data_IF_198578811642
#
_entry.id   IF_198578811642
#
_cell.length_a   1.000
_cell.length_b   1.000
_cell.length_c   1.000
_cell.angle_alpha   90.00
_cell.angle_beta   90.00
_cell.angle_gamma   90.00
#
_symmetry.space_group_name_H-M   'P 1'
#
loop_
_entity.id
_entity.type
_entity.pdbx_description
1 polymer ?
#
# COMPACT_ATOMS: atom_id res chain seq x y z
N UNK A 1 8.78 -29.73 41.55
CA UNK A 1 8.38 -29.45 39.33
C UNK A 1 7.35 -28.03 39.68
N UNK A 2 8.46 -26.96 39.83
CA UNK A 2 7.68 -25.43 39.91
C UNK A 2 7.58 -24.94 38.14
N UNK A 3 6.61 -25.18 37.63
CA UNK A 3 5.98 -24.20 36.55
C UNK A 3 5.78 -22.77 36.57
N UNK A 4 7.44 -22.29 36.71
CA UNK A 4 7.39 -21.17 35.85
C UNK A 4 5.88 -20.53 34.65
N UNK A 5 5.39 -19.71 35.85
CA UNK A 5 4.25 -18.76 34.90
C UNK A 5 4.72 -18.07 33.82
N UNK A 6 4.81 -18.28 32.84
CA UNK A 6 5.49 -17.02 31.82
C UNK A 6 4.17 -16.14 31.91
N UNK A 7 4.68 -14.63 32.74
CA UNK A 7 3.91 -13.42 32.89
C UNK A 7 4.13 -13.03 31.42
N UNK A 8 2.86 -13.12 30.53
CA UNK A 8 2.83 -12.92 29.11
C UNK A 8 2.09 -11.25 29.38
N UNK A 9 3.29 -10.43 29.37
CA UNK A 9 3.82 -8.91 29.12
C UNK A 9 2.70 -8.35 28.50
N UNK A 10 1.39 -7.70 28.11
CA UNK A 10 0.68 -6.87 27.97
C UNK A 10 1.69 -6.05 26.98
N UNK A 11 2.25 -6.59 26.12
CA UNK A 11 3.26 -4.90 25.85
C UNK A 11 1.82 -3.75 24.58
N UNK A 12 2.23 -2.86 25.09
CA UNK A 12 1.75 -1.40 24.54
C UNK A 12 2.76 -0.81 23.75
N UNK A 13 1.82 -0.05 22.30
CA UNK A 13 2.49 0.59 21.49
C UNK A 13 3.52 1.64 22.17
N UNK A 14 4.75 2.21 21.89
CA UNK A 14 5.42 3.33 22.71
C UNK A 14 4.23 4.06 22.86
N UNK A 15 4.26 4.81 24.06
CA UNK A 15 2.74 5.74 24.07
C UNK A 15 3.06 6.60 22.97
N UNK A 16 3.84 7.31 22.81
CA UNK A 16 4.08 8.45 21.93
C UNK A 16 3.70 7.76 20.35
N UNK A 17 4.05 6.87 19.74
CA UNK A 17 3.57 6.03 18.33
C UNK A 17 2.32 5.89 18.48
N UNK A 18 1.40 5.45 19.79
CA UNK A 18 -0.14 5.75 20.23
C UNK A 18 -0.65 7.04 19.39
N UNK A 19 -0.10 8.14 20.33
CA UNK A 19 -0.01 9.55 20.08
C UNK A 19 0.05 10.03 18.42
N UNK A 20 1.26 9.59 18.33
CA UNK A 20 1.13 9.88 17.02
C UNK A 20 0.25 9.45 15.87
N UNK A 21 -0.09 8.01 16.09
CA UNK A 21 -0.82 8.01 15.24
C UNK A 21 -2.25 8.25 15.06
N UNK A 22 -2.77 8.55 16.49
CA UNK A 22 -4.09 9.49 16.79
C UNK A 22 -4.20 10.63 16.26
N UNK A 23 -3.14 11.56 16.38
CA UNK A 23 -2.89 12.69 15.93
C UNK A 23 -3.10 12.75 14.54
N UNK A 24 -2.72 11.49 13.21
CA UNK A 24 -2.54 11.79 12.03
C UNK A 24 -3.81 11.00 12.11
N UNK A 25 -4.48 10.11 12.30
CA UNK A 25 -5.82 10.04 12.06
C UNK A 25 -6.37 11.04 12.07
N UNK A 26 -6.54 11.91 12.95
CA UNK A 26 -7.27 12.83 13.57
C UNK A 26 -7.45 14.03 12.61
N UNK A 27 -5.95 14.27 12.32
CA UNK A 27 -5.59 15.46 11.19
C UNK A 27 -6.05 15.09 9.95
N UNK A 28 -6.17 13.54 9.37
CA UNK A 28 -6.76 13.14 8.63
C UNK A 28 -8.16 12.79 8.04
N UNK A 29 -8.92 12.36 9.27
CA UNK A 29 -10.38 12.51 9.14
C UNK A 29 -10.81 14.20 9.34
N UNK A 30 -10.39 15.26 9.81
CA UNK A 30 -10.89 16.26 9.76
C UNK A 30 -10.63 17.25 8.31
N UNK A 31 -9.55 17.00 7.63
CA UNK A 31 -8.93 17.37 6.21
C UNK A 31 -9.69 16.67 5.07
N UNK A 32 -10.36 14.93 5.51
CA UNK A 32 -10.86 14.43 4.59
C UNK A 32 -12.35 14.87 4.03
N UNK A 33 -13.17 14.99 3.28
CA UNK A 33 -14.89 15.56 3.24
C UNK A 33 -15.44 14.70 2.78
N UNK A 34 -16.59 14.55 3.11
CA UNK A 34 -17.66 13.81 2.74
C UNK A 34 -17.84 13.64 1.34
N UNK A 35 -17.66 14.87 0.68
CA UNK A 35 -17.45 14.93 -0.56
C UNK A 35 -16.48 14.84 -1.69
N UNK A 36 -15.34 14.25 -1.01
CA UNK A 36 -14.16 13.23 -1.52
C UNK A 36 -13.30 14.86 -1.52
N UNK A 37 -13.36 16.14 -1.46
CA UNK A 37 -12.33 16.69 -1.32
C UNK A 37 -11.63 16.80 -0.54
N UNK A 38 -10.58 17.67 -0.61
CA UNK A 38 -9.14 16.80 0.46
C UNK A 38 -9.04 18.84 0.94
N UNK A 39 -8.86 19.54 2.30
CA UNK A 39 -8.62 20.51 3.33
C UNK A 39 -7.01 20.73 2.91
N UNK A 40 -6.74 20.61 1.41
CA UNK A 40 -4.56 21.34 1.81
C UNK A 40 -4.25 22.39 2.64
N UNK A 41 -5.13 23.54 2.89
CA UNK A 41 -5.32 24.81 3.82
C UNK A 41 -5.17 24.02 5.16
N UNK A 42 -5.85 23.25 6.10
CA UNK A 42 -5.26 22.41 7.30
C UNK A 42 -4.79 21.92 7.41
N UNK A 43 -3.82 20.90 5.96
CA UNK A 43 -3.15 19.80 6.32
C UNK A 43 -1.44 20.68 6.40
N UNK A 44 -1.87 21.48 5.44
CA UNK A 44 -0.78 22.70 5.91
C UNK A 44 0.07 23.31 7.02
N UNK A 45 -0.90 23.44 7.78
CA UNK A 45 -0.51 23.53 9.40
C UNK A 45 0.00 22.66 10.00
N UNK A 46 -0.08 21.55 10.00
CA UNK A 46 0.96 20.61 10.17
C UNK A 46 1.83 19.77 9.60
N UNK A 47 2.23 20.16 8.19
CA UNK A 47 3.53 19.69 7.91
C UNK A 47 4.60 20.71 8.24
N UNK A 48 5.03 19.46 8.86
CA UNK A 48 6.79 19.52 9.42
C UNK A 48 7.73 19.68 9.08
N UNK A 49 7.92 20.24 7.84
CA UNK A 49 9.08 20.45 6.85
C UNK A 49 10.48 20.86 7.00
N UNK A 50 11.16 20.15 6.24
CA UNK A 50 12.77 20.10 6.52
C UNK A 50 13.48 20.57 5.50
N UNK A 51 14.54 21.80 5.23
CA UNK A 51 14.39 22.16 4.07
C UNK A 51 16.02 21.14 3.61
N UNK A 52 16.20 21.04 2.42
CA UNK A 52 17.86 20.47 2.01
C UNK A 52 19.01 21.15 2.63
N UNK A 53 19.89 19.98 3.27
CA UNK A 53 20.62 20.21 3.44
C UNK A 53 22.28 20.11 3.16
N UNK A 54 22.99 21.09 2.86
CA UNK A 54 24.31 20.56 1.87
C UNK A 54 25.72 20.17 2.80
N UNK A 55 25.13 20.24 4.18
CA UNK A 55 26.08 20.29 5.36
C UNK A 55 25.58 18.74 6.02
N UNK A 56 26.67 17.69 6.00
CA UNK A 56 26.16 16.45 6.36
C UNK A 56 25.11 16.21 7.85
N UNK A 57 24.18 15.93 7.87
CA UNK A 57 23.74 15.70 8.59
C UNK A 57 23.19 13.98 9.18
N UNK A 58 24.40 13.55 10.31
CA UNK A 58 23.97 12.27 10.41
C UNK A 58 24.64 11.51 9.78
N UNK A 59 25.72 11.88 8.70
CA UNK A 59 26.49 11.41 8.04
C UNK A 59 25.64 11.57 6.29
N UNK A 60 24.47 12.13 6.20
CA UNK A 60 23.82 12.51 5.18
C UNK A 60 23.99 13.84 4.63
N UNK A 61 24.47 13.94 3.19
CA UNK A 61 23.58 15.41 2.83
C UNK A 61 22.55 15.59 1.95
N UNK A 62 21.93 16.37 1.64
CA UNK A 62 20.78 16.39 0.94
C UNK A 62 20.72 18.23 0.01
N UNK A 63 19.95 17.34 -1.16
CA UNK A 63 19.44 18.57 -2.40
C UNK A 63 18.26 18.27 -2.66
N UNK A 64 17.82 19.36 -3.25
CA UNK A 64 16.72 18.99 -4.44
C UNK A 64 17.08 19.53 -5.69
N UNK A 65 16.29 18.49 -6.43
CA UNK A 65 16.57 19.24 -7.95
C UNK A 65 15.26 18.69 -8.78
N UNK A 66 14.29 20.27 -9.44
CA UNK A 66 13.38 20.10 -10.14
C UNK A 66 13.77 19.88 -11.40
N UNK A 67 12.72 18.53 -11.78
CA UNK A 67 12.57 18.14 -12.82
C UNK A 67 11.35 18.41 -13.84
N UNK A 68 10.38 19.14 -13.68
CA UNK A 68 9.70 19.80 -14.39
C UNK A 68 8.85 20.68 -13.46
N UNK A 69 9.48 22.07 -13.84
CA UNK A 69 8.78 23.12 -13.17
C UNK A 69 6.97 23.57 -13.14
N UNK A 70 6.59 23.55 -14.42
CA UNK A 70 5.82 23.85 -14.80
C UNK A 70 4.66 22.34 -13.97
N UNK A 71 4.80 21.38 -13.73
CA UNK A 71 4.06 20.50 -13.05
C UNK A 71 4.63 20.83 -11.19
N UNK A 72 5.36 21.41 -11.08
CA UNK A 72 6.33 21.58 -9.58
C UNK A 72 6.92 20.34 -9.48
N UNK A 73 7.36 19.50 -10.40
CA UNK A 73 7.75 17.93 -10.42
C UNK A 73 9.02 18.07 -9.47
N UNK A 74 9.91 17.84 -8.58
CA UNK A 74 11.09 17.68 -7.94
C UNK A 74 11.36 16.28 -7.38
N UNK A 75 12.42 15.63 -7.12
CA UNK A 75 12.71 15.21 -5.85
C UNK A 75 14.06 15.81 -4.92
N UNK A 76 14.10 14.94 -3.91
CA UNK A 76 15.12 14.74 -3.14
C UNK A 76 16.20 13.99 -2.52
N UNK A 77 17.93 14.19 -2.92
CA UNK A 77 18.86 13.20 -3.03
C UNK A 77 18.99 13.62 -1.58
N UNK A 78 19.31 12.44 -1.10
CA UNK A 78 20.36 12.13 0.15
C UNK A 78 21.42 11.22 -0.05
N UNK A 79 22.82 11.89 -0.15
CA UNK A 79 23.86 11.21 -0.20
C UNK A 79 24.83 11.14 1.01
N UNK A 80 25.04 9.91 1.19
CA UNK A 80 25.73 9.34 2.18
C UNK A 80 27.24 9.38 2.34
N UNK A 81 27.57 9.94 3.07
CA UNK A 81 29.08 10.74 3.72
C UNK A 81 30.14 9.76 4.20
N UNK A 82 29.84 9.09 5.16
CA UNK A 82 30.35 8.09 5.74
C UNK A 82 30.61 6.95 4.88
N UNK A 83 31.81 5.93 5.06
CA UNK A 83 32.63 4.89 4.46
C UNK A 83 33.00 5.53 2.52
N UNK A 84 33.52 6.19 2.62
CA UNK A 84 35.05 7.00 2.00
C UNK A 84 35.48 5.79 0.98
N UNK A 85 35.00 4.38 1.00
CA UNK A 85 35.50 2.99 0.06
C UNK A 85 34.68 2.53 -0.77
N UNK A 86 33.47 3.23 -1.03
CA UNK A 86 32.41 2.57 -2.14
C UNK A 86 32.95 2.94 -3.79
N UNK A 87 33.74 2.63 -4.37
CA UNK A 87 33.37 3.57 -5.63
C UNK A 87 32.62 3.56 -6.67
N UNK A 88 31.68 2.97 -6.22
CA UNK A 88 29.99 3.01 -6.70
C UNK A 88 28.93 2.76 -5.55
N UNK A 89 27.89 3.65 -5.56
CA UNK A 89 26.90 4.02 -4.62
C UNK A 89 25.69 2.78 -5.86
N UNK A 90 24.59 2.52 -4.75
CA UNK A 90 23.47 1.88 -5.60
C UNK A 90 22.70 3.29 -5.54
N UNK A 91 21.61 3.19 -5.80
CA UNK A 91 20.90 4.58 -6.19
C UNK A 91 18.95 3.64 -5.83
N UNK A 92 18.66 4.21 -4.76
CA UNK A 92 17.19 3.71 -4.64
C UNK A 92 16.19 5.09 -4.73
N UNK A 93 15.43 4.98 -5.83
CA UNK A 93 14.37 5.75 -6.11
C UNK A 93 13.23 5.80 -4.69
N UNK A 94 12.54 6.34 -4.29
CA UNK A 94 11.89 6.12 -2.91
C UNK A 94 10.17 6.95 -3.46
N UNK A 95 9.32 6.22 -3.13
CA UNK A 95 8.43 6.67 -3.27
C UNK A 95 7.33 6.52 -2.18
N UNK A 96 7.03 7.93 -1.07
CA UNK A 96 6.49 8.40 -0.08
C UNK A 96 4.99 7.30 -0.12
N UNK A 97 4.71 7.42 1.33
CA UNK A 97 3.18 6.84 1.92
C UNK A 97 2.69 8.06 1.49
N UNK A 98 1.16 7.69 2.30
CA UNK A 98 0.20 8.71 2.41
C UNK A 98 -1.04 9.08 1.33
N UNK A 99 -1.14 7.48 1.24
CA UNK A 99 -3.20 7.27 0.13
C UNK A 99 -2.86 7.89 -1.04
N UNK A 100 -1.60 8.54 -1.88
CA UNK A 100 -1.76 9.47 -3.10
C UNK A 100 -2.43 11.18 -2.65
N UNK A 101 -2.26 11.24 -1.17
CA UNK A 101 -3.08 12.50 -0.56
C UNK A 101 -2.19 13.17 0.15
N UNK A 102 -1.11 12.66 1.14
CA UNK A 102 -0.36 13.11 1.87
C UNK A 102 1.06 12.62 1.96
N UNK A 103 1.57 14.01 2.57
CA UNK A 103 3.32 13.80 2.63
C UNK A 103 3.73 14.23 1.89
N UNK A 104 4.96 14.62 1.71
CA UNK A 104 5.76 14.90 0.68
C UNK A 104 7.29 14.65 1.01
N UNK A 105 8.61 14.65 0.22
CA UNK A 105 9.73 14.34 0.94
C UNK A 105 10.71 15.08 1.70
N UNK A 106 10.03 16.39 1.37
CA UNK A 106 10.82 17.52 2.56
C UNK A 106 10.20 17.52 3.79
N UNK A 107 8.96 16.75 4.22
CA UNK A 107 8.12 16.17 5.51
C UNK A 107 9.64 15.60 6.47
N UNK A 108 9.86 16.26 7.56
CA UNK A 108 10.78 15.56 8.45
C UNK A 108 10.24 14.12 8.95
N UNK A 109 9.25 13.66 8.60
CA UNK A 109 9.19 11.74 8.35
C UNK A 109 9.57 11.36 7.64
N UNK A 110 9.97 11.63 6.37
CA UNK A 110 9.61 10.59 5.29
C UNK A 110 11.66 11.46 4.92
N UNK A 111 12.09 12.78 5.31
CA UNK A 111 13.49 13.09 5.56
C UNK A 111 13.96 11.94 6.15
N UNK A 112 13.71 11.79 7.55
CA UNK A 112 13.77 10.90 8.57
C UNK A 112 14.35 8.99 7.94
N UNK A 113 13.16 8.74 7.36
CA UNK A 113 13.53 7.12 6.52
C UNK A 113 14.54 7.56 5.57
N UNK A 114 14.44 8.39 4.98
CA UNK A 114 15.23 8.64 3.36
C UNK A 114 17.10 8.59 4.26
N UNK A 115 17.39 9.62 5.17
CA UNK A 115 18.43 9.56 5.52
C UNK A 115 18.55 8.16 6.41
N UNK A 116 17.81 7.48 7.05
CA UNK A 116 18.24 6.17 7.54
C UNK A 116 18.48 4.89 6.57
N UNK A 117 17.93 5.03 5.45
CA UNK A 117 17.79 4.24 4.12
C UNK A 117 19.13 4.39 3.70
N UNK A 118 19.65 5.94 3.76
CA UNK A 118 20.57 6.53 3.07
C UNK A 118 21.93 5.96 3.64
N UNK A 119 21.62 5.69 4.88
CA UNK A 119 23.16 5.27 6.16
C UNK A 119 23.35 4.17 6.51
N UNK A 120 21.84 3.25 6.26
CA UNK A 120 21.95 1.66 6.76
C UNK A 120 21.94 0.96 5.01
N UNK A 121 21.78 1.65 4.23
CA UNK A 121 21.85 0.53 2.70
C UNK A 121 23.32 0.92 1.88
N UNK A 122 23.67 2.44 2.89
CA UNK A 122 24.91 2.68 1.57
C UNK A 122 24.57 3.22 0.48
N UNK A 123 23.68 4.19 0.13
CA UNK A 123 22.71 3.77 -1.28
C UNK A 123 22.65 5.65 -1.47
N UNK A 124 22.44 5.96 -2.22
CA UNK A 124 21.93 7.38 -2.39
C UNK A 124 20.46 7.50 -2.75
N UNK A 125 19.70 8.05 -1.98
CA UNK A 125 18.32 8.11 -2.21
C UNK A 125 17.76 9.10 -2.91
N UNK A 126 16.95 9.14 -3.68
CA UNK A 126 16.03 9.77 -4.95
C UNK A 126 14.54 9.56 -4.18
N UNK A 127 14.12 10.58 -3.14
CA UNK A 127 12.81 10.77 -3.19
C UNK A 127 12.13 11.74 -3.80
N UNK A 128 10.83 10.84 -4.60
CA UNK A 128 10.13 11.90 -5.13
C UNK A 128 8.85 12.61 -4.41
N UNK A 129 8.74 13.46 -5.14
CA UNK A 129 7.65 14.64 -4.61
C UNK A 129 6.42 14.15 -6.12
N UNK A 130 5.68 13.19 -5.87
CA UNK A 130 4.41 13.06 -6.84
C UNK A 130 3.39 13.76 -6.68
N UNK A 131 2.59 14.49 -7.49
CA UNK A 131 1.32 14.94 -7.40
C UNK A 131 0.37 14.09 -6.60
N UNK A 132 -0.57 14.97 -5.77
CA UNK A 132 -1.69 14.44 -4.76
C UNK A 132 -2.94 14.40 -5.54
N UNK A 133 -3.55 13.49 -4.95
CA UNK A 133 -5.30 13.40 -5.53
C UNK A 133 -5.80 14.13 -4.38
N UNK A 134 -7.31 14.58 -4.66
CA UNK A 134 -7.73 14.44 -5.76
C UNK A 134 -7.89 15.33 -6.60
N UNK A 135 -7.20 16.36 -6.36
CA UNK A 135 -6.52 17.13 -7.03
C UNK A 135 -5.78 16.75 -8.92
N UNK A 136 -5.29 15.68 -8.65
CA UNK A 136 -4.35 15.31 -9.58
C UNK A 136 -4.81 13.59 -9.28
N UNK A 137 -5.50 12.73 -10.22
CA UNK A 137 -6.35 11.54 -9.99
C UNK A 137 -5.44 10.78 -10.89
N UNK A 138 -5.59 9.45 -10.30
CA UNK A 138 -4.66 8.77 -11.48
C UNK A 138 -4.94 8.84 -12.94
N UNK A 139 -4.02 8.49 -13.86
CA UNK A 139 -2.69 8.22 -13.79
C UNK A 139 -1.42 9.26 -13.15
N UNK A 140 -1.80 10.46 -13.38
CA UNK A 140 -0.66 11.72 -12.26
C UNK A 140 0.41 11.31 -11.98
N UNK A 141 -0.05 10.58 -10.71
CA UNK A 141 1.17 10.36 -9.63
C UNK A 141 2.67 8.97 -10.30
N UNK A 142 1.84 7.96 -11.05
CA UNK A 142 2.68 7.20 -11.81
C UNK A 142 3.53 7.84 -13.38
N UNK A 143 2.73 8.86 -14.12
CA UNK A 143 3.27 9.67 -14.98
C UNK A 143 4.70 10.76 -14.19
N UNK A 144 4.51 11.07 -13.04
CA UNK A 144 5.33 11.99 -12.42
C UNK A 144 6.33 11.10 -12.14
N UNK A 145 6.23 10.12 -11.32
CA UNK A 145 7.07 8.91 -11.10
C UNK A 145 8.31 8.82 -11.93
N UNK A 146 7.94 8.17 -13.21
CA UNK A 146 7.62 7.46 -14.87
C UNK A 146 9.24 8.76 -14.62
N UNK A 147 8.39 9.58 -15.17
CA UNK A 147 9.19 11.02 -15.37
C UNK A 147 10.22 11.20 -14.72
N UNK A 148 10.36 10.96 -13.59
CA UNK A 148 11.59 11.17 -13.01
C UNK A 148 12.85 10.01 -13.42
N UNK A 149 12.21 8.81 -13.56
CA UNK A 149 13.06 7.78 -14.41
C UNK A 149 13.63 7.99 -15.44
N UNK A 150 12.83 8.75 -16.57
CA UNK A 150 13.42 9.31 -17.68
C UNK A 150 14.11 10.24 -17.05
N UNK A 151 13.97 11.03 -16.55
CA UNK A 151 14.79 12.09 -15.84
C UNK A 151 16.37 12.22 -15.92
N UNK A 152 16.31 10.55 -14.34
CA UNK A 152 17.52 10.07 -14.65
C UNK A 152 18.00 9.09 -15.31
N UNK A 153 17.27 9.13 -16.28
CA UNK A 153 18.21 7.94 -17.39
C UNK A 153 18.85 8.47 -18.63
N UNK A 154 18.64 10.41 -18.41
CA UNK A 154 19.36 10.91 -19.55
C UNK A 154 20.47 11.49 -18.90
N UNK A 155 21.84 10.94 -19.76
CA UNK A 155 23.11 11.33 -18.92
C UNK A 155 23.24 12.52 -18.49
N UNK A 156 23.00 13.70 -19.47
CA UNK A 156 23.07 14.67 -18.89
C UNK A 156 22.50 15.22 -17.93
N UNK A 157 21.81 14.83 -17.31
CA UNK A 157 20.44 14.91 -16.06
C UNK A 157 21.21 14.17 -15.29
N UNK A 158 21.53 13.03 -15.31
CA UNK A 158 22.35 11.92 -14.05
C UNK A 158 23.54 12.21 -13.53
N UNK A 159 24.14 13.07 -14.51
CA UNK A 159 26.07 13.47 -14.28
C UNK A 159 25.36 14.77 -13.45
N UNK A 160 24.71 15.75 -14.11
CA UNK A 160 24.93 17.10 -13.14
C UNK A 160 23.98 16.99 -12.01
N UNK A 161 22.81 16.20 -11.81
CA UNK A 161 22.74 15.76 -10.21
C UNK A 161 22.62 14.84 -9.45
N UNK A 162 23.46 13.79 -9.70
CA UNK A 162 24.00 12.54 -9.08
C UNK A 162 25.14 12.82 -8.44
N UNK A 163 25.72 12.19 -7.64
CA UNK A 163 27.47 11.71 -7.87
C UNK A 163 27.69 11.25 -8.31
N UNK A 164 29.48 11.53 -8.85
CA UNK A 164 30.09 10.47 -9.89
C UNK A 164 29.84 8.87 -9.83
N UNK A 165 30.19 8.62 -8.61
CA UNK A 165 30.08 7.57 -7.94
C UNK A 165 28.73 6.71 -7.82
N UNK A 166 27.66 7.55 -8.11
CA UNK A 166 25.93 7.06 -8.70
C UNK A 166 25.67 5.93 -9.15
N UNK A 167 25.48 4.69 -9.16
CA UNK A 167 25.52 3.38 -10.21
C UNK A 167 24.22 3.43 -10.53
N UNK A 168 23.33 4.05 -11.77
CA UNK A 168 21.96 4.05 -11.87
C UNK A 168 21.98 2.43 -12.30
N UNK A 169 22.86 1.87 -13.19
CA UNK A 169 22.24 0.60 -13.62
C UNK A 169 22.11 -0.65 -12.40
N UNK A 170 22.50 -0.12 -11.08
CA UNK A 170 22.18 -0.95 -9.89
C UNK A 170 21.26 -0.37 -9.18
N UNK A 171 20.05 0.28 -9.75
CA UNK A 171 18.60 0.99 -9.40
C UNK A 171 17.83 -0.24 -8.75
N UNK A 172 16.90 0.50 -7.53
CA UNK A 172 15.99 -0.13 -6.60
C UNK A 172 14.67 0.87 -7.06
N UNK A 173 13.76 0.07 -6.91
CA UNK A 173 12.66 1.28 -6.74
C UNK A 173 11.65 0.70 -5.75
N UNK A 174 11.52 1.41 -4.96
CA UNK A 174 11.40 1.29 -3.39
C UNK A 174 10.04 2.34 -2.59
N UNK A 175 9.43 1.84 -1.67
CA UNK A 175 8.06 3.04 -1.45
C UNK A 175 7.33 2.59 -0.55
N UNK A 176 6.68 3.06 0.73
CA UNK A 176 5.44 2.53 1.62
C UNK A 176 4.30 2.78 1.47
N UNK A 177 3.54 2.01 1.88
CA UNK A 177 1.36 2.62 1.46
C UNK A 177 1.67 2.41 -0.32
N UNK A 178 0.94 3.88 -0.50
CA UNK A 178 0.86 4.05 -1.98
C UNK A 178 1.92 4.43 -2.26
N UNK A 179 3.33 4.75 -1.96
CA UNK A 179 4.34 4.73 -3.06
C UNK A 179 4.84 2.77 -2.87
N UNK A 180 4.91 2.35 -2.31
CA UNK A 180 4.81 0.70 -2.63
C UNK A 180 4.16 -0.04 -3.35
N UNK A 181 2.89 0.28 -3.81
CA UNK A 181 1.88 0.53 -4.86
C UNK A 181 2.52 1.37 -6.40
N UNK A 182 2.90 2.76 -6.44
CA UNK A 182 4.06 3.37 -7.05
C UNK A 182 4.86 2.37 -7.59
N UNK A 183 6.21 1.98 -6.77
CA UNK A 183 7.35 1.11 -7.02
C UNK A 183 7.00 0.29 -7.77
N UNK A 184 5.25 -0.79 -7.34
CA UNK A 184 5.09 -2.01 -8.05
C UNK A 184 4.77 -1.67 -9.38
N UNK A 185 4.06 -0.37 -9.91
CA UNK A 185 3.11 -0.53 -11.06
C UNK A 185 4.59 0.29 -12.31
N UNK A 186 5.45 0.99 -11.52
CA UNK A 186 6.69 1.64 -12.33
C UNK A 186 7.39 0.07 -12.39
N UNK A 187 7.60 -0.70 -12.07
CA UNK A 187 8.29 -2.04 -12.12
C UNK A 187 7.89 -2.30 -13.34
N UNK A 188 6.60 -2.86 -14.02
CA UNK A 188 5.64 -3.46 -14.93
C UNK A 188 6.28 -2.68 -16.03
N UNK A 189 6.19 -1.18 -15.83
CA UNK A 189 6.05 0.19 -17.00
C UNK A 189 7.44 0.38 -17.20
N UNK A 190 8.88 -0.10 -16.25
CA UNK A 190 9.72 -0.29 -16.70
C UNK A 190 10.45 -1.21 -17.66
N UNK A 191 10.39 -2.39 -17.75
CA UNK A 191 9.95 -3.76 -18.56
C UNK A 191 9.61 -2.91 -19.58
N UNK A 192 8.31 -2.16 -20.02
CA UNK A 192 7.81 -2.27 -21.18
C UNK A 192 8.72 -0.77 -22.13
N UNK A 193 9.68 -0.57 -21.32
CA UNK A 193 10.46 1.34 -21.94
C UNK A 193 11.75 0.73 -21.93
N UNK A 194 12.84 0.91 -23.05
CA UNK A 194 13.54 0.99 -23.11
C UNK A 194 14.78 2.16 -22.48
N UNK A 195 14.86 2.14 -21.40
CA UNK A 195 16.39 2.85 -20.67
C UNK A 195 17.40 2.56 -21.13
N UNK A 196 18.28 3.67 -21.35
CA UNK A 196 19.52 3.44 -21.43
C UNK A 196 21.06 3.38 -20.79
N UNK A 197 20.49 3.52 -19.49
CA UNK A 197 21.14 2.90 -18.42
C UNK A 197 20.54 2.87 -16.97
N UNK A 198 19.45 3.10 -17.26
CA UNK A 198 18.46 2.41 -15.95
C UNK A 198 18.00 0.91 -15.73
N UNK A 199 18.52 0.22 -14.81
CA UNK A 199 18.08 -1.14 -14.65
C UNK A 199 17.42 -0.97 -13.05
N UNK A 200 16.35 -1.43 -13.07
CA UNK A 200 15.29 -1.18 -11.89
C UNK A 200 15.46 -2.41 -11.56
N UNK A 201 15.62 -3.00 -10.11
CA UNK A 201 15.22 -4.10 -9.34
C UNK A 201 14.08 -3.79 -8.35
N UNK A 202 13.02 -4.25 -8.96
CA UNK A 202 11.98 -4.00 -7.83
C UNK A 202 12.22 -4.25 -6.31
N UNK A 203 12.11 -3.19 -4.89
CA UNK A 203 11.71 -3.95 -3.75
C UNK A 203 10.96 -3.50 -3.51
N UNK A 204 9.59 -4.10 -2.79
CA UNK A 204 8.44 -3.54 -2.41
C UNK A 204 8.55 -3.94 -1.00
N UNK A 205 9.02 -2.88 -0.10
CA UNK A 205 9.39 -2.64 1.02
C UNK A 205 8.66 -2.98 2.12
N UNK A 206 8.24 -3.78 2.77
CA UNK A 206 7.03 -3.55 3.97
C UNK A 206 7.92 -3.10 4.85
N UNK A 207 7.22 -2.33 5.67
CA UNK A 207 7.85 -1.16 7.07
C UNK A 207 8.17 -2.21 8.19
N UNK A 208 8.28 -3.32 8.06
CA UNK A 208 8.10 -4.25 9.72
C UNK A 208 9.15 -5.42 9.41
N UNK A 209 9.78 -5.64 8.44
CA UNK A 209 10.76 -7.05 8.21
C UNK A 209 11.93 -6.11 8.79
N UNK A 210 12.63 -6.38 9.45
CA UNK A 210 14.26 -6.08 9.92
C UNK A 210 15.26 -6.76 9.19
N UNK A 211 16.47 -5.87 8.98
CA UNK A 211 17.69 -5.91 8.26
C UNK A 211 17.99 -7.52 8.24
N UNK A 212 17.36 -8.08 8.93
CA UNK A 212 18.10 -9.73 9.14
C UNK A 212 17.26 -10.28 8.46
N UNK A 213 15.80 -9.74 7.72
CA UNK A 213 14.56 -10.69 7.68
C UNK A 213 13.89 -11.41 8.29
N UNK A 214 13.92 -10.67 9.75
CA UNK A 214 12.75 -11.22 10.72
C UNK A 214 11.33 -10.19 10.38
N UNK A 215 10.20 -10.32 11.07
CA UNK A 215 9.30 -9.83 10.87
C UNK A 215 9.42 -9.32 12.31
N UNK A 216 9.33 -7.75 13.07
CA UNK A 216 8.58 -7.27 14.00
C UNK A 216 6.81 -7.70 14.26
N UNK A 217 6.71 -8.39 14.46
CA UNK A 217 5.54 -9.00 14.52
C UNK A 217 4.51 -8.51 16.19
N UNK A 218 5.43 -7.78 17.08
CA UNK A 218 5.54 -7.00 18.38
C UNK A 218 4.30 -5.63 17.89
N UNK A 219 4.24 -5.26 16.39
CA UNK A 219 2.97 -4.73 15.84
C UNK A 219 1.84 -4.92 15.80
N UNK A 220 1.76 -6.71 15.76
CA UNK A 220 0.31 -6.75 15.45
C UNK A 220 -0.30 -6.94 16.84
N UNK A 221 0.06 -7.31 18.13
CA UNK A 221 -0.40 -7.80 18.90
C UNK A 221 -1.47 -6.80 19.38
N UNK A 222 -0.84 -5.31 19.58
CA UNK A 222 -2.10 -3.81 19.32
C UNK A 222 -3.32 -3.92 18.82
N UNK A 223 -3.47 -4.60 17.52
CA UNK A 223 -4.72 -4.38 16.46
C UNK A 223 -5.00 -6.18 16.50
N UNK A 224 -4.20 -6.73 17.34
CA UNK A 224 -5.16 -8.15 17.69
C UNK A 224 -6.55 -8.52 18.07
N UNK A 225 -7.43 -7.62 17.94
CA UNK A 225 -8.48 -7.82 18.74
C UNK A 225 -9.23 -8.63 17.61
N UNK A 226 -9.64 -9.43 17.65
CA UNK A 226 -10.55 -10.37 16.64
C UNK A 226 -11.73 -10.21 16.53
N UNK A 227 -12.98 -10.64 15.98
CA UNK A 227 -14.23 -10.59 15.94
C UNK A 227 -14.74 -11.72 15.37
N UNK A 228 -15.18 -12.45 16.05
CA UNK A 228 -16.06 -13.32 14.95
C UNK A 228 -17.15 -13.18 14.37
N UNK A 229 -16.86 -13.78 13.51
CA UNK A 229 -18.64 -13.62 12.30
C UNK A 229 -19.54 -13.90 13.13
N UNK A 230 -20.69 -13.48 13.12
CA UNK A 230 -21.94 -13.13 13.34
C UNK A 230 -23.49 -12.93 12.70
N UNK A 231 -23.86 -14.06 12.64
CA UNK A 231 -24.88 -14.86 11.43
C UNK A 231 -25.89 -13.14 11.88
N UNK A 232 -26.13 -13.12 12.65
CA UNK A 232 -27.22 -11.81 13.64
C UNK A 232 -26.30 -10.78 13.32
N UNK A 233 -27.32 -9.92 12.27
CA UNK A 233 -26.78 -8.41 11.68
C UNK A 233 -26.49 -7.22 13.54
N UNK A 234 -25.08 -6.99 13.37
CA UNK A 234 -24.41 -6.34 14.01
C UNK A 234 -24.81 -4.90 13.08
N UNK A 235 -25.16 -3.83 13.44
CA UNK A 235 -25.41 -2.47 13.02
C UNK A 235 -25.79 -2.37 11.45
N UNK A 236 -26.90 -3.44 11.11
CA UNK A 236 -27.32 -4.22 9.66
C UNK A 236 -26.26 -4.63 8.66
N UNK A 237 -25.57 -5.62 9.62
CA UNK A 237 -24.52 -6.25 8.74
C UNK A 237 -24.14 -7.85 8.89
N UNK A 238 -24.90 -8.62 8.33
CA UNK A 238 -24.37 -10.20 8.81
C UNK A 238 -22.89 -10.34 8.50
N UNK A 239 -22.30 -11.24 8.94
CA UNK A 239 -21.39 -11.80 8.63
C UNK A 239 -21.07 -13.26 9.02
N UNK A 240 -20.09 -14.22 7.74
CA UNK A 240 -19.65 -14.86 8.27
C UNK A 240 -18.44 -15.65 6.86
N UNK A 241 -17.67 -16.59 7.62
CA UNK A 241 -16.28 -17.24 6.98
C UNK A 241 -16.37 -18.23 6.18
N UNK A 242 -15.85 -18.03 5.16
CA UNK A 242 -16.01 -19.14 4.33
C UNK A 242 -14.51 -19.87 3.96
N UNK A 243 -13.98 -21.25 3.76
CA UNK A 243 -13.09 -21.60 3.79
C UNK A 243 -12.85 -22.15 2.30
N UNK A 244 -12.24 -21.74 1.89
CA UNK A 244 -11.24 -21.86 0.05
C UNK A 244 -10.67 -23.13 0.12
N UNK A 245 -9.50 -23.51 0.95
CA UNK A 245 -8.54 -24.26 0.58
C UNK A 245 -7.92 -24.48 2.50
N UNK A 246 -8.46 -25.42 3.21
CA UNK A 246 -8.07 -25.82 4.08
C UNK A 246 -6.55 -25.99 4.52
N UNK A 247 -5.73 -26.31 3.32
CA UNK A 247 -4.48 -26.86 3.28
C UNK A 247 -3.62 -25.86 3.52
N UNK A 248 -3.92 -24.45 2.71
CA UNK A 248 -3.32 -23.03 2.58
C UNK A 248 -3.90 -22.38 3.91
N UNK A 249 -4.76 -23.08 4.44
CA UNK A 249 -5.45 -22.10 5.58
C UNK A 249 -5.76 -20.28 4.62
N UNK A 250 -6.49 -21.10 3.47
CA UNK A 250 -6.78 -19.64 2.78
C UNK A 250 -8.72 -19.83 3.09
N UNK A 251 -9.18 -18.83 3.54
CA UNK A 251 -10.11 -18.16 3.64
C UNK A 251 -10.70 -16.85 3.30
N UNK A 252 -12.63 -16.39 3.19
CA UNK A 252 -12.58 -14.89 3.58
C UNK A 252 -13.93 -14.70 4.38
N UNK A 253 -13.84 -13.71 4.38
CA UNK A 253 -15.32 -13.10 5.30
C UNK A 253 -16.23 -12.21 4.45
N UNK A 254 -17.36 -13.02 4.52
CA UNK A 254 -18.44 -12.15 3.85
C UNK A 254 -19.24 -10.97 4.96
N UNK A 255 -19.47 -10.13 4.13
CA UNK A 255 -20.64 -9.22 5.15
C UNK A 255 -21.49 -8.95 4.30
N UNK A 256 -22.61 -8.87 4.68
CA UNK A 256 -24.46 -9.24 4.12
C UNK A 256 -24.72 -7.60 4.61
N UNK A 257 -25.12 -6.65 3.81
CA UNK A 257 -25.85 -5.77 4.49
C UNK A 257 -27.51 -6.23 4.52
N UNK A 258 -28.50 -5.42 5.42
CA UNK A 258 -29.52 -6.02 6.25
C UNK A 258 -30.87 -5.08 5.91
N UNK A 259 -29.70 -3.97 5.37
CA UNK A 259 -31.14 -2.93 5.52
C UNK A 259 -32.11 -3.03 4.00
N UNK A 260 -33.09 -2.91 4.85
CA UNK A 260 -34.64 -3.29 3.73
C UNK A 260 -35.04 -2.66 2.51
N UNK A 261 -33.40 -2.02 1.85
CA UNK A 261 -33.92 -1.25 0.33
C UNK A 261 -34.11 -2.81 -0.65
N UNK A 262 -35.02 -2.90 -0.94
CA UNK A 262 -35.94 -4.01 -1.96
C UNK A 262 -34.31 -3.92 -3.17
N UNK A 263 -33.55 -4.10 -3.34
CA UNK A 263 -32.37 -4.11 -4.33
C UNK A 263 -32.34 -5.43 -4.58
N UNK A 264 -33.31 -5.91 -5.92
CA UNK A 264 -33.42 -7.39 -5.82
C UNK A 264 -31.62 -8.02 -6.47
N UNK A 265 -31.10 -7.25 -6.31
CA UNK A 265 -29.60 -7.80 -6.62
C UNK A 265 -28.58 -6.41 -6.37
N UNK A 266 -27.69 -7.10 -4.96
CA UNK A 266 -26.64 -6.69 -4.60
C UNK A 266 -25.43 -6.83 -5.08
N UNK A 267 -24.80 -5.69 -5.30
CA UNK A 267 -23.13 -5.47 -6.19
C UNK A 267 -22.05 -6.22 -4.81
N UNK A 268 -20.96 -6.34 -5.46
CA UNK A 268 -19.85 -7.57 -4.49
C UNK A 268 -18.79 -7.06 -4.91
N UNK A 269 -18.15 -6.56 -3.86
CA UNK A 269 -16.74 -5.79 -3.83
C UNK A 269 -16.19 -7.19 -3.08
N UNK A 270 -15.02 -7.57 -3.70
CA UNK A 270 -13.72 -8.29 -3.39
C UNK A 270 -12.43 -7.52 -2.71
N UNK A 271 -12.38 -7.61 -1.43
CA UNK A 271 -11.57 -6.39 -0.68
C UNK A 271 -10.73 -6.87 -0.32
N UNK A 272 -9.15 -6.47 -0.57
CA UNK A 272 -8.30 -6.95 0.36
C UNK A 272 -7.20 -6.30 0.89
N UNK A 273 -7.00 -6.48 2.45
CA UNK A 273 -6.87 -5.69 2.96
C UNK A 273 -5.21 -5.39 2.78
N UNK A 274 -4.87 -4.36 3.30
CA UNK A 274 -3.11 -3.67 3.45
C UNK A 274 -2.75 -4.79 4.53
N UNK A 275 -1.37 -3.95 5.30
CA UNK A 275 -0.57 -4.44 6.53
C UNK A 275 0.76 -5.24 5.36
N UNK A 276 1.08 -4.47 4.29
CA UNK A 276 2.98 -5.00 3.63
C UNK A 276 3.06 -6.15 3.34
N UNK A 277 1.39 -7.06 3.13
CA UNK A 277 1.72 -8.62 2.69
C UNK A 277 2.19 -8.96 3.86
N UNK A 278 2.21 -8.51 5.69
CA UNK A 278 2.96 -9.08 6.45
C UNK A 278 1.59 -9.00 7.66
N UNK A 279 1.39 -8.25 8.02
CA UNK A 279 -0.03 -8.05 8.81
C UNK A 279 -1.29 -8.05 8.50
N UNK A 280 -2.37 -7.93 9.45
CA UNK A 280 -3.74 -8.36 9.58
C UNK A 280 -4.12 -9.25 8.87
N UNK A 281 -6.01 -9.07 9.20
CA UNK A 281 -6.61 -10.42 8.55
C UNK A 281 -8.28 -9.88 8.69
N UNK A 282 -8.60 -10.19 7.82
CA UNK A 282 -10.64 -9.85 7.34
C UNK A 282 -11.22 -9.93 9.10
N UNK A 283 -10.64 -10.78 10.13
CA UNK A 283 -11.04 -10.91 11.42
C UNK A 283 -10.82 -9.94 12.61
N UNK A 284 -9.89 -9.03 12.12
CA UNK A 284 -9.37 -7.99 12.81
C UNK A 284 -10.37 -6.72 13.22
N UNK A 285 -10.24 -6.22 14.27
CA UNK A 285 -11.12 -5.15 14.23
C UNK A 285 -11.16 -4.16 13.37
N UNK A 286 -10.10 -3.73 13.08
CA UNK A 286 -9.49 -2.63 11.92
C UNK A 286 -10.22 -3.12 10.63
N UNK A 287 -10.20 -4.12 10.30
CA UNK A 287 -10.59 -4.24 8.76
C UNK A 287 -12.46 -4.72 9.15
N UNK A 288 -12.96 -5.14 9.85
CA UNK A 288 -14.52 -5.70 10.35
C UNK A 288 -14.84 -4.45 10.54
N UNK A 289 -14.67 -3.36 10.85
CA UNK A 289 -15.37 -2.51 11.11
C UNK A 289 -15.14 -1.27 9.90
N UNK A 290 -14.35 -1.69 8.77
CA UNK A 290 -13.77 -1.06 7.81
C UNK A 290 -15.19 -2.07 7.05
N UNK A 291 -15.10 -3.32 6.85
CA UNK A 291 -15.80 -3.98 5.72
C UNK A 291 -17.36 -3.72 5.61
N UNK A 292 -18.03 -3.14 7.28
CA UNK A 292 -19.38 -3.40 7.82
C UNK A 292 -19.74 -1.67 7.46
N UNK A 293 -18.81 -0.66 7.78
CA UNK A 293 -18.77 0.96 6.46
C UNK A 293 -19.29 0.57 4.76
N UNK A 294 -17.95 -0.41 4.62
CA UNK A 294 -18.69 -0.74 2.97
C UNK A 294 -19.47 -1.17 2.67
N UNK A 295 -19.87 -2.29 3.37
CA UNK A 295 -21.09 -3.15 2.91
C UNK A 295 -22.57 -2.34 3.62
N UNK A 296 -22.36 -1.42 4.72
CA UNK A 296 -23.93 -0.33 4.60
C UNK A 296 -23.61 0.80 3.91
N UNK A 297 -22.75 1.66 3.50
CA UNK A 297 -22.56 2.81 2.57
C UNK A 297 -22.71 2.27 1.28
N UNK A 298 -22.21 1.31 0.67
CA UNK A 298 -22.23 1.00 -0.54
C UNK A 298 -23.46 0.48 -0.90
N UNK A 299 -24.30 -0.29 0.49
CA UNK A 299 -25.29 -1.07 0.30
C UNK A 299 -24.78 -2.14 -0.87
N UNK A 300 -23.97 -3.20 -0.19
CA UNK A 300 -23.28 -3.92 -1.51
C UNK A 300 -22.58 -4.76 -0.45
N UNK A 301 -22.32 -6.12 -0.97
CA UNK A 301 -21.84 -6.99 -0.67
C UNK A 301 -20.67 -7.39 -0.45
N UNK A 302 -19.86 -7.69 0.62
CA UNK A 302 -18.40 -7.48 0.75
C UNK A 302 -17.67 -8.99 1.15
N UNK A 303 -16.64 -8.96 0.18
CA UNK A 303 -15.77 -10.49 0.50
C UNK A 303 -14.64 -10.42 0.57
N UNK A 304 -14.15 -9.75 1.86
CA UNK A 304 -12.45 -9.75 2.44
C UNK A 304 -11.90 -10.86 2.36
N UNK A 305 -10.57 -11.21 1.48
CA UNK A 305 -9.61 -12.45 2.03
C UNK A 305 -8.66 -12.26 2.60
N UNK A 306 -8.65 -13.21 2.96
CA UNK A 306 -7.50 -13.49 3.97
C UNK A 306 -6.41 -14.53 2.99
N UNK A 307 -5.62 -13.61 2.93
CA UNK A 307 -3.77 -14.40 1.73
C UNK A 307 -2.81 -14.75 3.08
N UNK A 308 -2.16 -15.56 2.74
CA UNK A 308 -0.94 -16.32 3.46
C UNK A 308 0.13 -14.83 3.56
N UNK A 309 0.62 -14.62 4.47
CA UNK A 309 1.49 -13.67 4.76
C UNK A 309 3.15 -14.30 4.41
N UNK A 310 3.28 -13.34 4.52
CA UNK A 310 5.19 -12.53 4.26
C UNK A 310 5.81 -12.52 5.69
N UNK A 311 7.40 -13.55 6.27
CA UNK A 311 8.26 -13.89 5.28
C UNK A 311 7.46 -15.45 4.91
N UNK A 312 6.80 -16.18 6.20
CA UNK A 312 6.70 -17.70 5.84
C UNK A 312 6.41 -18.00 4.45
N UNK A 313 5.75 -16.57 3.70
CA UNK A 313 5.05 -16.91 2.37
C UNK A 313 5.13 -15.91 1.20
N UNK A 314 6.13 -15.95 0.78
CA UNK A 314 6.77 -14.61 -0.27
C UNK A 314 6.16 -14.92 -1.36
N UNK A 315 6.57 -13.26 -2.15
CA UNK A 315 6.21 -13.29 -3.57
C UNK A 315 5.74 -14.73 -4.60
N UNK A 316 5.28 -15.49 -4.91
CA UNK A 316 3.62 -14.22 -5.50
C UNK A 316 2.91 -14.88 -4.69
N UNK A 317 3.20 -15.61 -3.63
CA UNK A 317 1.57 -16.41 -3.18
C UNK A 317 0.69 -15.88 -2.25
N UNK A 318 0.50 -14.48 -1.63
CA UNK A 318 -0.14 -13.54 -1.76
C UNK A 318 -1.25 -13.73 -2.82
N UNK A 319 -0.63 -13.27 -4.40
CA UNK A 319 -1.40 -12.67 -5.23
C UNK A 319 -2.47 -14.41 -6.20
N UNK A 320 -1.47 -15.52 -5.34
CA UNK A 320 -2.30 -16.48 -5.85
C UNK A 320 -3.24 -16.89 -5.40
N UNK A 321 -3.14 -16.51 -3.65
CA UNK A 321 -4.20 -17.01 -2.78
C UNK A 321 -5.24 -16.11 -3.17
N UNK A 322 -5.18 -14.97 -3.29
CA UNK A 322 -6.38 -14.12 -3.53
C UNK A 322 -6.98 -14.26 -5.41
N UNK A 323 -5.80 -14.62 -6.32
CA UNK A 323 -6.34 -15.16 -7.65
C UNK A 323 -7.49 -16.44 -7.55
N UNK A 324 -6.52 -17.08 -6.16
CA UNK A 324 -7.84 -18.59 -6.42
C UNK A 324 -8.90 -18.66 -5.64
N UNK A 325 -9.53 -16.98 -4.93
CA UNK A 325 -10.42 -16.96 -4.46
C UNK A 325 -11.66 -16.35 -5.09
N UNK A 326 -11.16 -15.54 -6.67
CA UNK A 326 -11.25 -15.31 -7.55
C UNK A 326 -12.09 -16.44 -8.01
N UNK A 327 -11.32 -17.60 -8.35
CA UNK A 327 -12.00 -18.72 -9.50
C UNK A 327 -12.23 -19.29 -8.34
N UNK A 328 -12.79 -19.35 -7.33
CA UNK A 328 -13.25 -20.23 -6.08
C UNK A 328 -14.85 -19.53 -6.27
N UNK A 329 -15.16 -18.30 -6.67
CA UNK A 329 -16.22 -17.37 -6.39
C UNK A 329 -16.76 -17.33 -8.36
N UNK A 330 -16.09 -17.96 -9.02
CA UNK A 330 -16.78 -17.64 -10.02
C UNK A 330 -17.26 -19.47 -10.49
N UNK A 331 -17.15 -20.08 -9.63
CA UNK A 331 -17.52 -21.51 -10.00
C UNK A 331 -19.14 -21.08 -9.18
N UNK A 332 -19.83 -22.07 -10.03
CA UNK A 332 -21.55 -21.38 -9.65
C UNK A 332 -21.78 -22.59 -8.19
N UNK A 333 -21.18 -23.66 -7.88
CA UNK A 333 -21.90 -24.98 -6.99
C UNK A 333 -21.13 -23.62 -5.46
N UNK A 334 -19.99 -23.08 -5.67
CA UNK A 334 -19.51 -22.55 -4.56
C UNK A 334 -20.29 -21.21 -4.24
N UNK A 335 -20.35 -20.49 -5.07
CA UNK A 335 -20.85 -19.02 -5.26
C UNK A 335 -22.33 -19.18 -4.61
N UNK A 336 -23.01 -20.02 -5.20
CA UNK A 336 -24.77 -20.58 -4.71
C UNK A 336 -24.59 -20.77 -3.41
N UNK A 337 -23.69 -21.71 -3.02
CA UNK A 337 -23.40 -22.13 -1.66
C UNK A 337 -23.09 -21.04 -0.97
N UNK A 338 -22.57 -20.01 -1.41
CA UNK A 338 -21.51 -19.25 0.12
C UNK A 338 -22.03 -17.54 -0.26
N UNK A 339 -22.57 -17.26 -1.28
CA UNK A 339 -23.29 -15.84 -1.26
C UNK A 339 -24.82 -15.97 -1.69
N UNK A 340 -25.50 -14.89 -1.32
CA UNK A 340 -26.67 -15.01 -1.44
C UNK A 340 -27.30 -14.78 -2.12
N UNK A 341 -28.80 -15.75 -2.99
CA UNK A 341 -29.25 -15.44 -4.16
C UNK A 341 -28.76 -13.60 -5.02
N UNK A 342 -29.14 -12.85 -4.15
CA UNK A 342 -29.19 -11.67 -4.81
C UNK A 342 -28.05 -11.02 -4.65
N UNK A 343 -26.84 -11.88 -4.90
CA UNK A 343 -25.40 -11.16 -5.40
C UNK A 343 -25.27 -11.53 -6.47
N UNK A 344 -24.89 -10.02 -7.17
CA UNK A 344 -24.17 -10.02 -8.78
C UNK A 344 -23.15 -10.27 -8.87
N UNK A 345 -22.57 -11.52 -9.32
CA UNK A 345 -21.11 -11.32 -9.23
C UNK A 345 -20.24 -11.04 -10.61
N UNK A 346 -21.58 -10.77 -11.91
CA UNK A 346 -21.14 -10.11 -13.07
C UNK A 346 -21.13 -8.40 -13.15
N UNK A 347 -21.20 -7.98 -11.55
CA UNK A 347 -20.80 -6.64 -11.34
C UNK A 347 -20.02 -6.58 -9.81
N UNK A 348 -18.64 -7.00 -10.28
CA UNK A 348 -17.67 -7.48 -9.12
C UNK A 348 -16.71 -6.08 -9.20
N UNK A 349 -16.67 -5.57 -8.22
CA UNK A 349 -15.51 -4.67 -7.71
C UNK A 349 -14.17 -5.52 -7.01
N UNK A 350 -12.72 -4.84 -7.54
CA UNK A 350 -11.80 -5.39 -6.68
C UNK A 350 -11.79 -4.10 -6.01
N UNK A 351 -11.19 -4.24 -4.51
CA UNK A 351 -10.38 -2.99 -3.88
C UNK A 351 -10.04 -3.49 -2.72
N UNK A 352 -8.89 -2.70 -2.60
CA UNK A 352 -8.41 -2.59 -1.35
C UNK A 352 -7.07 -1.44 -1.02
N UNK A 353 -6.64 -1.29 0.17
CA UNK A 353 -5.62 -0.14 0.75
C UNK A 353 -4.35 -1.16 0.80
N UNK A 354 -3.50 0.17 0.71
CA UNK A 354 -1.86 -0.39 0.86
C UNK A 354 -1.29 -1.25 -0.04
N UNK A 355 -1.06 -2.23 0.27
CA UNK A 355 -0.94 -3.44 0.04
C UNK A 355 -1.84 -4.73 -0.62
N UNK A 356 -2.98 -4.53 -0.06
CA UNK A 356 -4.33 -4.89 -0.68
C UNK A 356 -4.64 -4.06 -1.84
N UNK A 357 -4.13 -2.88 -2.13
CA UNK A 357 -4.64 -1.95 -2.94
C UNK A 357 -3.74 -2.44 -4.05
N UNK A 358 -2.56 -2.57 -3.66
CA UNK A 358 -1.19 -3.42 -4.84
C UNK A 358 -2.49 -5.03 -5.30
N UNK A 359 -2.91 -5.68 -4.49
CA UNK A 359 -3.32 -7.30 -4.81
C UNK A 359 -4.19 -6.80 -5.79
N UNK A 360 -5.29 -5.86 -5.17
CA UNK A 360 -6.50 -5.33 -6.07
C UNK A 360 -5.91 -5.30 -7.72
N UNK A 361 -4.69 -4.30 -7.65
CA UNK A 361 -4.74 -3.79 -9.24
C UNK A 361 -3.95 -4.83 -9.99
N UNK A 362 -2.74 -6.27 -9.55
CA UNK A 362 -2.36 -7.04 -10.00
C UNK A 362 -3.32 -7.98 -10.38
N UNK A 363 -4.81 -8.31 -9.41
CA UNK A 363 -5.70 -9.19 -10.11
C UNK A 363 -6.19 -8.75 -10.95
N UNK A 364 -6.70 -7.22 -11.07
CA UNK A 364 -7.52 -6.53 -12.24
C UNK A 364 -6.20 -6.88 -13.51
N UNK A 365 -5.52 -6.79 -13.72
CA UNK A 365 -4.39 -6.78 -14.55
C UNK A 365 -4.45 -8.69 -15.33
N UNK A 366 -4.60 -9.41 -13.92
CA UNK A 366 -4.54 -10.96 -14.52
C UNK A 366 -5.93 -11.44 -14.55
N UNK A 367 -7.03 -10.69 -14.44
CA UNK A 367 -8.42 -11.30 -14.89
C UNK A 367 -8.71 -11.05 -16.05
N UNK A 368 -7.72 -9.83 -16.61
CA UNK A 368 -7.92 -10.12 -18.35
C UNK A 368 -7.32 -11.35 -19.18
N UNK A 369 -6.14 -11.83 -18.49
CA UNK A 369 -5.76 -12.86 -19.21
C UNK A 369 -6.17 -13.97 -18.84
N UNK A 370 -7.64 -14.12 -17.89
CA UNK A 370 -8.39 -15.63 -17.40
C UNK A 370 -9.73 -15.27 -17.98
N UNK A 371 -10.55 -16.51 -18.74
CA UNK A 371 -11.24 -16.43 -19.11
C UNK A 371 -12.52 -16.84 -17.93
N UNK A 372 -12.67 -15.72 -16.96
CA UNK A 372 -13.85 -16.14 -15.89
C UNK A 372 -15.65 -16.51 -16.28
N UNK A 373 -16.26 -17.84 -16.18
CA UNK A 373 -17.37 -17.91 -16.97
C UNK A 373 -18.30 -17.11 -15.89
N UNK A 374 -18.53 -16.42 -15.22
CA UNK A 374 -19.62 -15.77 -14.43
C UNK A 374 -19.22 -14.29 -13.70
N UNK A 375 -18.01 -14.31 -13.41
CA UNK A 375 -17.16 -13.47 -12.41
C UNK A 375 -16.87 -11.88 -13.36
N UNK A 376 -17.13 -11.01 -13.03
CA UNK A 376 -16.83 -9.89 -14.25
C UNK A 376 -16.44 -8.43 -13.16
N UNK A 377 -14.88 -8.47 -13.25
CA UNK A 377 -14.31 -7.24 -12.88
C UNK A 377 -14.73 -5.75 -13.47
N UNK A 378 -15.46 -5.33 -12.68
CA UNK A 378 -15.48 -3.49 -13.39
C UNK A 378 -14.45 -3.17 -12.04
N UNK A 379 -13.52 -1.98 -13.07
CA UNK A 379 -12.81 -1.05 -12.64
C UNK A 379 -13.15 0.35 -12.54
N UNK A 380 -12.97 1.19 -11.29
CA UNK A 380 -13.83 2.29 -10.56
C UNK A 380 -12.72 3.17 -11.52
N UNK A 381 -12.59 3.26 -12.63
CA UNK A 381 -12.15 4.57 -13.46
C UNK A 381 -13.14 5.26 -14.18
N UNK A 382 -14.41 4.98 -14.24
CA UNK A 382 -15.17 5.23 -14.39
C UNK A 382 -16.43 5.80 -13.27
N UNK A 383 -16.26 6.80 -12.72
CA UNK A 383 -17.51 7.03 -11.74
C UNK A 383 -17.94 8.16 -12.04
N UNK A 384 -18.09 8.43 -13.96
CA UNK A 384 -18.89 8.83 -15.00
C UNK A 384 -19.77 8.48 -15.31
N UNK A 385 -20.31 7.68 -14.98
CA UNK A 385 -21.74 7.69 -15.61
C UNK A 385 -23.16 7.45 -14.66
#
# INVERSE_FOLDING_TARGET
MDEVASKKTSLSLPWKTRLNLLAITAITDAATRHDGTVNRRLLSFFDFRVPPNPKPINGVKTYDVVVDPARKLWFRVFVPTEESAIEELRVMIYFHGGGFVFFNPDMKVYDDVCRRFAKKLNAIIVSVDYRHAPEHKYPAQHDDCFDVLKFLDNDGNRSKWLPENANISRCFLAGDSAGGNLAHHLALRTCEFNFQQLKAITAITDAATRHDGTVNRRLLSFFDFRVPPNPKPINGVKTYDVVVDPARKLWFRVFVPTEESAIEELRVMIYFHGGGFVFFNPDMKVYDDVCRRFAKKLNAIIVSVDYRHAPEHKYPAQHDDCFDVLKFLDNDGNRSKWLPENANISRCFLAGDSAGGNLAHHLALRTCEFNFQQLKVHYIDHLHD
#
